data_IF_275809939594
#
_entry.id   IF_275809939594
#
_cell.length_a   1.000
_cell.length_b   1.000
_cell.length_c   1.000
_cell.angle_alpha   90.00
_cell.angle_beta   90.00
_cell.angle_gamma   90.00
#
_symmetry.space_group_name_H-M   'P 1'
#
loop_
_entity.id
_entity.type
_entity.pdbx_description
1 polymer ?
#
# COMPACT_ATOMS: atom_id res chain seq x y z
N UNK A 1 -9.92 40.91 -0.26
CA UNK A 1 -9.54 39.57 0.06
C UNK A 1 -8.61 38.22 -0.83
N UNK A 2 -8.03 38.73 -1.80
CA UNK A 2 -7.23 37.91 -3.23
C UNK A 2 -6.19 38.06 -2.69
N UNK A 3 -5.46 38.61 -2.36
CA UNK A 3 -4.05 38.53 -1.32
C UNK A 3 -3.58 37.54 -0.54
N UNK A 4 -4.59 37.60 0.34
CA UNK A 4 -5.10 36.41 1.56
C UNK A 4 -5.01 34.69 0.77
N UNK A 5 -5.95 34.43 -0.26
CA UNK A 5 -5.77 33.31 -0.76
C UNK A 5 -4.33 33.24 -1.59
N UNK A 6 -3.97 33.79 -2.09
CA UNK A 6 -2.20 33.64 -2.43
C UNK A 6 -1.30 33.65 -2.22
N UNK A 7 -1.25 34.12 -0.57
CA UNK A 7 -0.36 34.02 0.23
C UNK A 7 -1.02 32.22 1.20
N UNK A 8 -2.07 31.96 1.04
CA UNK A 8 -2.22 30.56 1.34
C UNK A 8 -2.08 29.54 0.45
N UNK A 9 -2.20 29.54 -0.37
CA UNK A 9 -1.80 28.61 -1.89
C UNK A 9 -0.45 28.52 -2.16
N UNK A 10 0.40 29.63 -1.96
CA UNK A 10 1.96 29.68 -1.92
C UNK A 10 2.46 28.56 -0.74
N UNK A 11 1.77 28.83 0.53
CA UNK A 11 2.11 28.08 1.57
C UNK A 11 1.48 26.38 1.22
N UNK A 12 0.75 26.05 0.85
CA UNK A 12 0.45 24.90 0.55
C UNK A 12 0.92 24.03 -0.39
N UNK A 13 1.67 24.94 -1.48
CA UNK A 13 2.22 24.65 -2.75
C UNK A 13 3.57 23.99 -2.18
N UNK A 14 4.39 25.11 -0.98
CA UNK A 14 5.84 24.79 -0.92
C UNK A 14 6.10 23.89 0.73
N UNK A 15 4.68 23.36 1.13
CA UNK A 15 4.65 22.41 1.97
C UNK A 15 4.59 21.24 1.35
N UNK A 16 3.49 21.07 0.06
CA UNK A 16 3.51 19.89 -0.66
C UNK A 16 5.04 19.75 -1.38
N UNK A 17 5.57 20.62 -1.16
CA UNK A 17 6.98 20.63 -2.50
C UNK A 17 8.15 20.01 -1.58
N UNK A 18 7.97 20.68 -0.42
CA UNK A 18 9.16 20.36 0.43
C UNK A 18 8.48 18.89 0.89
N UNK A 19 7.16 18.34 1.23
CA UNK A 19 7.33 16.52 1.06
C UNK A 19 7.76 15.63 0.32
N UNK A 20 7.62 15.93 -1.38
CA UNK A 20 7.82 15.40 -2.12
C UNK A 20 9.63 15.35 -2.09
N UNK A 21 10.24 16.33 -1.96
CA UNK A 21 11.78 16.70 -1.38
C UNK A 21 12.17 16.10 -0.45
N UNK A 22 11.64 15.77 0.33
CA UNK A 22 12.24 15.24 1.81
C UNK A 22 11.81 13.79 1.10
N UNK A 23 10.66 12.92 0.49
CA UNK A 23 10.31 11.63 0.25
C UNK A 23 11.51 11.22 -0.67
N UNK A 24 11.59 11.69 -1.80
CA UNK A 24 13.20 11.75 -2.50
C UNK A 24 14.18 11.62 -2.05
N UNK A 25 14.67 12.60 -1.38
CA UNK A 25 15.73 12.03 -0.44
C UNK A 25 15.66 11.19 0.15
N UNK A 26 14.67 10.53 1.41
CA UNK A 26 14.72 9.71 2.05
C UNK A 26 15.04 8.40 1.18
N UNK A 27 14.33 7.83 -0.19
CA UNK A 27 13.86 7.00 -1.03
C UNK A 27 15.66 7.06 -1.73
N UNK A 28 15.80 8.25 -2.20
CA UNK A 28 17.39 8.20 -3.00
C UNK A 28 18.64 7.97 -1.66
N UNK A 29 18.53 8.21 -0.24
CA UNK A 29 19.31 8.00 0.54
C UNK A 29 19.70 6.69 1.06
N UNK A 30 18.34 6.10 1.14
CA UNK A 30 18.25 4.34 1.05
C UNK A 30 18.62 3.59 -0.30
N UNK A 31 18.04 4.18 -1.30
CA UNK A 31 18.77 3.42 -2.84
C UNK A 31 20.08 3.21 -2.82
N UNK A 32 21.19 4.65 -2.35
CA UNK A 32 22.36 5.02 -2.29
C UNK A 32 22.81 3.73 -1.43
N UNK A 33 22.31 3.91 0.35
CA UNK A 33 22.62 2.85 1.30
C UNK A 33 22.60 1.26 1.05
N UNK A 34 21.42 0.67 0.17
CA UNK A 34 21.27 -0.64 -0.91
C UNK A 34 22.46 -0.90 -1.68
N UNK A 35 22.49 0.14 -2.45
CA UNK A 35 23.56 0.03 -3.24
C UNK A 35 24.90 0.28 -3.21
N UNK A 36 25.23 0.98 -1.75
CA UNK A 36 26.43 0.80 -1.41
C UNK A 36 26.79 -0.68 -0.40
N UNK A 37 26.31 -1.41 0.00
CA UNK A 37 25.96 -2.92 0.10
C UNK A 37 26.04 -4.39 -0.56
N UNK A 38 25.65 -3.93 -1.98
CA UNK A 38 25.95 -4.63 -3.11
C UNK A 38 27.11 -4.56 -4.08
N UNK A 39 27.42 -5.58 -4.84
CA UNK A 39 28.39 -5.87 -5.67
C UNK A 39 27.17 -5.38 -6.70
N UNK A 40 27.58 -4.30 -7.33
CA UNK A 40 26.83 -4.28 -8.65
C UNK A 40 27.88 -4.81 -10.23
N UNK A 41 28.54 -5.51 -10.33
CA UNK A 41 29.30 -6.03 -11.24
C UNK A 41 28.06 -7.17 -11.09
N UNK A 42 27.93 -8.20 -10.04
CA UNK A 42 27.44 -8.85 -9.35
C UNK A 42 25.58 -8.96 -9.99
N UNK A 43 25.28 -7.76 -10.19
CA UNK A 43 23.37 -7.49 -10.43
C UNK A 43 23.69 -7.49 -11.78
N UNK A 44 24.42 -7.58 -12.83
CA UNK A 44 24.11 -7.19 -14.01
C UNK A 44 24.01 -8.79 -14.29
N UNK A 45 24.91 -9.49 -13.92
CA UNK A 45 24.97 -11.50 -13.80
C UNK A 45 24.16 -11.91 -13.25
N UNK A 46 23.36 -11.63 -12.47
CA UNK A 46 22.34 -11.80 -11.46
C UNK A 46 21.39 -11.68 -12.41
N UNK A 47 20.99 -10.56 -12.94
CA UNK A 47 19.62 -10.48 -13.36
C UNK A 47 19.70 -10.86 -15.13
N UNK A 48 20.46 -11.14 -15.61
CA UNK A 48 20.73 -11.93 -16.79
C UNK A 48 20.51 -13.63 -16.37
N UNK A 49 20.23 -14.07 -15.33
CA UNK A 49 20.30 -15.82 -15.35
C UNK A 49 18.70 -15.88 -14.65
N UNK A 50 17.87 -14.35 -14.77
CA UNK A 50 16.62 -14.90 -14.30
C UNK A 50 15.85 -15.45 -15.34
N UNK A 51 15.13 -16.86 -14.85
CA UNK A 51 14.19 -17.66 -15.24
C UNK A 51 13.20 -17.20 -15.65
N UNK A 52 12.55 -16.82 -17.23
CA UNK A 52 11.59 -16.11 -17.63
C UNK A 52 10.05 -16.76 -16.86
N UNK A 53 9.93 -17.80 -17.35
CA UNK A 53 9.03 -18.70 -16.77
C UNK A 53 8.29 -18.73 -15.00
N UNK A 54 9.36 -18.50 -14.25
CA UNK A 54 8.95 -18.43 -13.33
C UNK A 54 8.69 -16.72 -12.79
N UNK A 55 9.61 -15.97 -13.61
CA UNK A 55 8.85 -14.39 -13.70
C UNK A 55 7.59 -14.30 -14.30
N UNK A 56 7.29 -15.00 -15.60
CA UNK A 56 6.54 -14.75 -15.89
C UNK A 56 4.63 -15.43 -15.46
N UNK A 57 5.07 -16.72 -14.51
CA UNK A 57 4.48 -17.02 -13.21
C UNK A 57 4.34 -15.83 -11.92
N UNK A 58 4.62 -15.10 -11.65
CA UNK A 58 4.70 -14.77 -10.54
C UNK A 58 3.92 -13.31 -10.72
N UNK A 59 4.26 -12.28 -12.51
CA UNK A 59 3.56 -11.63 -12.72
C UNK A 59 1.89 -11.87 -13.18
N UNK A 60 1.87 -13.12 -13.37
CA UNK A 60 0.12 -13.12 -13.56
C UNK A 60 -0.33 -13.83 -12.15
N UNK A 61 -0.05 -14.24 -11.12
CA UNK A 61 -0.08 -14.29 -9.65
C UNK A 61 -0.48 -12.88 -9.15
N UNK A 62 0.72 -11.98 -9.53
CA UNK A 62 0.32 -10.65 -8.79
C UNK A 62 -0.77 -10.10 -9.42
N UNK A 63 -1.39 -10.07 -10.68
CA UNK A 63 -2.51 -9.92 -11.19
C UNK A 63 -3.48 -10.90 -10.58
N UNK A 64 -3.77 -12.05 -10.36
CA UNK A 64 -4.44 -12.89 -9.43
C UNK A 64 -5.01 -11.98 -8.23
N UNK A 65 -3.62 -11.71 -7.38
CA UNK A 65 -3.58 -11.03 -6.12
C UNK A 65 -4.33 -10.04 -6.55
N UNK A 66 -4.42 -8.56 -7.14
CA UNK A 66 -4.93 -7.27 -7.48
C UNK A 66 -6.48 -7.88 -7.63
N UNK A 67 -6.78 -8.87 -8.63
CA UNK A 67 -8.10 -9.55 -8.51
C UNK A 67 -8.75 -9.50 -7.25
N UNK A 68 -7.82 -10.41 -6.49
CA UNK A 68 -8.11 -11.02 -4.90
C UNK A 68 -8.09 -9.57 -3.92
N UNK A 69 -7.50 -8.92 -3.75
CA UNK A 69 -7.50 -7.25 -3.32
C UNK A 69 -9.02 -6.77 -3.41
N UNK A 70 -9.36 -6.67 -5.24
CA UNK A 70 -10.63 -6.31 -5.13
C UNK A 70 -11.80 -6.65 -5.23
N UNK A 71 -11.80 -7.90 -4.67
CA UNK A 71 -12.91 -8.57 -4.48
C UNK A 71 -13.24 -8.70 -2.92
N UNK A 72 -12.17 -8.33 -2.33
CA UNK A 72 -12.19 -8.18 -0.97
C UNK A 72 -12.71 -6.74 -0.03
N UNK A 73 -12.15 -5.73 -1.16
CA UNK A 73 -12.42 -4.27 -0.87
C UNK A 73 -13.79 -3.96 -1.49
N UNK A 74 -14.46 -4.78 -2.34
CA UNK A 74 -15.88 -5.13 -2.63
C UNK A 74 -16.37 -5.75 -1.40
N UNK A 75 -16.35 -6.68 -0.94
CA UNK A 75 -16.98 -6.97 0.05
C UNK A 75 -17.13 -5.99 1.56
N UNK A 76 -16.06 -5.34 1.63
CA UNK A 76 -16.01 -3.77 2.46
C UNK A 76 -16.75 -2.52 1.95
N UNK A 77 -17.35 -2.63 0.19
CA UNK A 77 -17.89 -1.78 0.02
C UNK A 77 -19.19 -1.85 0.10
N UNK A 78 -19.60 -3.24 0.40
CA UNK A 78 -21.48 -3.87 -0.14
C UNK A 78 -22.28 -3.03 0.94
N UNK A 79 -21.50 -2.59 1.99
CA UNK A 79 -22.67 -2.15 2.92
C UNK A 79 -22.87 -0.62 2.92
N UNK A 80 -21.96 0.01 1.97
CA UNK A 80 -21.77 1.57 1.94
C UNK A 80 -22.34 1.71 0.39
N UNK A 81 -22.12 1.22 -0.44
CA UNK A 81 -22.32 0.77 -1.42
C UNK A 81 -22.39 -0.47 -2.43
N UNK A 82 -23.22 -1.11 -3.37
CA UNK A 82 -22.93 -2.22 -4.29
C UNK A 82 -22.45 -1.44 -5.39
N UNK A 83 -21.09 -2.40 -5.62
CA UNK A 83 -20.48 -1.89 -7.01
C UNK A 83 -19.90 -3.20 -7.46
N UNK A 84 -19.74 -3.33 -8.74
CA UNK A 84 -19.76 -4.62 -9.46
C UNK A 84 -18.13 -4.22 -8.95
N UNK A 85 -17.47 -5.32 -9.58
CA UNK A 85 -16.15 -6.14 -9.46
C UNK A 85 -15.46 -5.42 -10.86
N UNK A 86 -15.60 -4.88 -11.57
CA UNK A 86 -14.78 -4.07 -12.60
C UNK A 86 -15.09 -2.38 -12.43
N UNK A 87 -15.92 -2.18 -11.22
CA UNK A 87 -15.91 -0.75 -10.54
C UNK A 87 -15.12 -0.33 -9.75
N UNK A 88 -15.38 -1.76 -8.99
CA UNK A 88 -14.21 -1.54 -7.70
C UNK A 88 -12.68 -1.73 -8.30
N UNK A 89 -12.27 -2.88 -9.19
CA UNK A 89 -10.95 -3.32 -9.70
C UNK A 89 -10.49 -1.87 -10.23
N UNK A 90 -11.33 -1.40 -11.43
CA UNK A 90 -10.53 -0.07 -12.16
C UNK A 90 -10.45 1.36 -10.78
N UNK A 91 -11.04 1.23 -9.61
CA UNK A 91 -10.65 2.15 -8.56
C UNK A 91 -9.15 1.97 -7.81
N UNK A 92 -9.36 0.34 -7.61
CA UNK A 92 -7.83 -0.27 -7.07
C UNK A 92 -6.70 0.19 -7.66
N UNK A 93 -6.61 -0.13 -9.17
CA UNK A 93 -5.67 0.13 -9.97
C UNK A 93 -5.23 1.46 -10.05
N UNK A 94 -6.08 2.30 -10.42
CA UNK A 94 -5.93 4.02 -10.35
C UNK A 94 -5.42 4.16 -9.16
N UNK A 95 -5.74 3.88 -8.08
CA UNK A 95 -5.27 4.09 -6.69
C UNK A 95 -3.78 3.35 -6.50
N UNK A 96 -3.71 2.47 -6.82
CA UNK A 96 -2.10 1.86 -6.98
C UNK A 96 -0.96 2.34 -8.06
N UNK A 97 -1.96 2.70 -9.06
CA UNK A 97 -0.89 3.71 -9.95
C UNK A 97 -0.78 5.10 -9.21
N UNK A 98 -1.16 5.85 -8.75
CA UNK A 98 -1.27 6.96 -8.08
C UNK A 98 -0.50 6.67 -6.77
N UNK A 99 -0.43 5.90 -6.44
CA UNK A 99 0.67 5.51 -5.21
C UNK A 99 2.24 5.09 -5.47
N UNK A 100 2.33 5.12 -6.93
CA UNK A 100 3.46 4.55 -7.62
C UNK A 100 3.68 5.94 -8.29
N UNK A 101 3.01 6.78 -8.74
CA UNK A 101 3.24 8.36 -9.31
C UNK A 101 3.63 9.28 -8.29
N UNK A 102 2.95 9.11 -7.23
CA UNK A 102 2.33 9.93 -6.30
C UNK A 102 3.64 10.37 -4.66
N UNK A 103 3.82 11.23 -4.47
CA UNK A 103 4.66 11.22 -3.21
C UNK A 103 3.24 10.60 -1.91
N UNK A 104 3.70 10.40 -0.93
CA UNK A 104 3.14 9.96 0.66
C UNK A 104 2.09 8.69 0.54
N UNK A 105 2.11 8.18 -0.69
CA UNK A 105 0.93 6.99 -0.85
C UNK A 105 -0.44 7.73 -0.88
N UNK A 106 -0.86 8.96 -1.89
CA UNK A 106 -1.94 9.30 -1.68
C UNK A 106 -2.70 8.73 -2.78
N UNK A 107 -2.55 7.54 -3.22
CA UNK A 107 -3.30 6.71 -3.86
C UNK A 107 -4.53 6.13 -3.55
N UNK A 108 -4.33 6.07 -1.94
CA UNK A 108 -5.94 5.66 -1.23
C UNK A 108 -6.91 6.92 -0.99
N UNK A 109 -6.29 7.97 -1.29
CA UNK A 109 -7.08 9.14 -0.94
C UNK A 109 -7.94 9.93 -2.73
N UNK A 110 -6.93 9.22 -3.83
CA UNK A 110 -7.23 9.12 -5.09
C UNK A 110 -8.38 7.84 -5.38
N UNK A 111 -8.28 7.14 -4.81
CA UNK A 111 -9.49 5.85 -4.99
C UNK A 111 -10.77 5.93 -4.25
N UNK A 112 -10.77 7.10 -3.25
CA UNK A 112 -11.54 7.39 -2.24
C UNK A 112 -12.06 8.33 -3.28
N UNK A 113 -11.62 9.76 -3.76
CA UNK A 113 -11.77 10.66 -4.44
C UNK A 113 -12.80 10.23 -6.38
N UNK A 114 -12.18 9.12 -6.77
CA UNK A 114 -12.61 8.77 -7.65
C UNK A 114 -13.64 8.03 -7.68
N UNK A 115 -14.15 7.29 -6.79
CA UNK A 115 -15.21 6.76 -6.05
C UNK A 115 -16.25 7.35 -5.68
N UNK A 116 -16.08 8.17 -4.77
CA UNK A 116 -16.67 9.16 -4.21
C UNK A 116 -17.50 10.06 -5.16
N UNK A 117 -16.78 10.97 -6.36
CA UNK A 117 -17.53 11.04 -7.46
C UNK A 117 -17.90 10.76 -8.17
N UNK A 118 -17.26 9.55 -8.97
CA UNK A 118 -18.34 8.81 -9.49
C UNK A 118 -19.67 8.06 -9.30
N UNK A 119 -19.34 7.79 -8.14
CA UNK A 119 -20.91 6.67 -7.70
C UNK A 119 -21.39 7.42 -6.30
N UNK A 120 -21.27 8.91 -6.22
CA UNK A 120 -21.93 9.50 -5.07
C UNK A 120 -21.92 9.24 -3.83
N UNK A 121 -20.96 8.77 -3.82
CA UNK A 121 -20.62 8.08 -2.00
C UNK A 121 -19.50 8.64 -1.21
N UNK A 122 -20.07 8.82 -0.18
CA UNK A 122 -19.30 9.78 0.99
C UNK A 122 -17.43 9.46 0.84
N UNK A 123 -16.37 10.26 0.57
CA UNK A 123 -15.10 10.03 0.36
C UNK A 123 -15.19 9.58 1.74
N UNK A 124 -15.18 10.24 3.08
CA UNK A 124 -14.84 8.99 4.60
C UNK A 124 -15.03 7.86 4.50
N UNK A 125 -16.64 7.69 4.57
CA UNK A 125 -17.01 6.51 3.84
C UNK A 125 -16.06 5.41 3.69
N UNK A 126 -15.70 5.73 2.54
CA UNK A 126 -14.35 5.04 1.48
C UNK A 126 -13.70 5.04 2.44
N UNK A 127 -12.94 5.96 2.71
CA UNK A 127 -11.37 5.87 3.59
C UNK A 127 -11.67 5.09 4.92
N UNK A 128 -13.13 5.07 5.31
CA UNK A 128 -13.56 4.37 6.37
C UNK A 128 -13.13 2.39 5.99
N UNK A 129 -13.70 2.41 5.11
CA UNK A 129 -13.15 0.71 4.44
C UNK A 129 -11.74 0.33 3.94
N UNK A 130 -11.20 1.46 3.57
CA UNK A 130 -9.62 1.26 3.64
C UNK A 130 -8.93 1.16 4.57
N UNK A 131 -9.27 2.15 5.88
CA UNK A 131 -8.53 1.89 7.68
C UNK A 131 -9.20 0.14 7.75
N UNK A 132 -10.26 0.22 7.62
CA UNK A 132 -10.19 -1.56 8.08
C UNK A 132 -9.47 -2.65 7.23
N UNK A 133 -9.71 -2.52 5.53
CA UNK A 133 -8.25 -3.18 5.17
C UNK A 133 -7.33 -3.31 5.48
N UNK A 134 -6.39 -1.83 5.86
CA UNK A 134 -5.71 -1.69 6.47
C UNK A 134 -4.78 -2.59 8.11
N UNK A 135 -6.65 -2.83 8.66
CA UNK A 135 -6.28 -2.92 10.40
C UNK A 135 -5.90 -4.65 9.93
N UNK A 136 -6.58 -5.35 9.56
CA UNK A 136 -6.41 -6.79 8.95
C UNK A 136 -4.75 -7.31 8.21
N UNK A 137 -4.74 -6.53 7.29
CA UNK A 137 -3.56 -6.14 6.85
C UNK A 137 -2.29 -6.42 7.78
N UNK A 138 -2.44 -5.46 8.99
CA UNK A 138 -1.56 -5.26 10.35
C UNK A 138 -1.16 -6.45 10.85
N UNK A 139 -2.39 -7.30 11.36
CA UNK A 139 -2.21 -8.44 12.08
C UNK A 139 -1.37 -9.49 11.18
N UNK A 140 -1.29 -9.33 9.81
CA UNK A 140 -0.48 -9.78 9.33
C UNK A 140 0.74 -9.81 8.64
N UNK A 141 0.65 -8.39 9.01
CA UNK A 141 2.47 -8.19 8.87
C UNK A 141 3.29 -8.36 9.78
N UNK A 142 2.08 -8.02 11.41
CA UNK A 142 2.49 -8.52 12.82
C UNK A 142 3.36 -10.12 12.60
N UNK A 143 2.31 -10.96 12.15
CA UNK A 143 2.63 -12.80 11.59
C UNK A 143 3.84 -12.44 11.73
N UNK A 144 4.00 -11.96 9.98
CA UNK A 144 5.24 -12.25 9.52
C UNK A 144 6.44 -11.50 10.06
N UNK A 145 6.57 -10.92 10.66
CA UNK A 145 7.63 -10.41 11.50
C UNK A 145 7.43 -11.26 12.43
N UNK A 146 6.86 -11.81 13.39
CA UNK A 146 7.07 -12.71 14.17
C UNK A 146 7.68 -14.21 14.08
N UNK A 147 7.42 -14.74 13.08
CA UNK A 147 7.76 -15.77 12.02
C UNK A 147 9.00 -15.48 11.38
N UNK A 148 9.03 -14.42 10.51
CA UNK A 148 10.62 -14.08 9.85
C UNK A 148 11.80 -14.25 11.25
N UNK A 149 10.99 -13.36 12.40
CA UNK A 149 12.35 -13.20 13.53
C UNK A 149 12.79 -14.87 14.41
N UNK A 150 11.26 -15.88 13.91
CA UNK A 150 12.11 -17.34 14.26
C UNK A 150 13.37 -17.86 13.26
N UNK A 151 13.35 -17.17 11.63
CA UNK A 151 14.27 -17.96 11.01
C UNK A 151 15.57 -17.12 11.45
N UNK A 152 15.45 -16.20 12.32
CA UNK A 152 16.74 -15.54 12.80
C UNK A 152 16.99 -16.02 14.33
N UNK A 153 16.70 -16.69 14.97
CA UNK A 153 16.74 -17.36 15.96
C UNK A 153 17.71 -18.39 16.17
N UNK A 154 17.80 -18.95 14.68
CA UNK A 154 18.38 -19.75 14.27
C UNK A 154 20.36 -19.59 14.14
N UNK A 155 20.60 -18.23 13.64
CA UNK A 155 21.45 -17.83 13.72
C UNK A 155 22.13 -16.85 14.32
N UNK A 156 21.91 -17.09 15.98
CA UNK A 156 22.79 -16.30 16.99
C UNK A 156 23.40 -14.64 16.53
N UNK A 157 22.83 -14.26 16.10
CA UNK A 157 22.98 -12.64 15.63
C UNK A 157 22.84 -11.53 16.19
N UNK A 158 23.42 -10.81 16.82
CA UNK A 158 23.69 -10.06 17.61
C UNK A 158 22.87 -8.58 17.39
N UNK A 159 22.50 -8.55 15.97
CA UNK A 159 22.02 -8.01 15.16
C UNK A 159 20.55 -7.41 15.19
N UNK A 160 20.01 -8.33 15.94
CA UNK A 160 18.46 -8.51 15.77
C UNK A 160 18.04 -7.30 16.54
N UNK A 161 18.84 -7.20 17.88
CA UNK A 161 18.04 -6.25 18.95
C UNK A 161 17.12 -5.04 18.07
N UNK A 162 18.16 -4.39 16.97
CA UNK A 162 17.08 -3.24 16.37
C UNK A 162 16.13 -2.91 15.81
N UNK A 163 16.09 -4.59 15.36
CA UNK A 163 14.74 -4.76 13.82
C UNK A 163 13.91 -5.48 15.29
N UNK A 164 13.95 -5.66 16.55
CA UNK A 164 13.10 -6.35 18.01
C UNK A 164 12.41 -5.23 18.18
N UNK A 165 13.48 -3.99 18.37
CA UNK A 165 12.77 -3.12 18.79
C UNK A 165 11.46 -2.04 17.76
N UNK A 166 11.87 -2.01 16.64
CA UNK A 166 11.26 -1.48 15.36
C UNK A 166 9.82 -2.48 15.30
N UNK A 167 10.06 -3.52 15.25
CA UNK A 167 9.39 -4.09 15.69
C UNK A 167 7.59 -4.31 16.95
N UNK A 168 8.34 -4.17 17.95
CA UNK A 168 7.46 -4.00 19.05
C UNK A 168 7.01 -2.51 18.98
N UNK A 169 7.79 -1.45 18.41
CA UNK A 169 6.99 0.00 18.23
C UNK A 169 6.19 -0.46 16.97
N UNK A 170 5.99 -0.82 16.05
CA UNK A 170 4.96 -0.73 15.01
C UNK A 170 3.88 -2.18 15.90
N UNK A 171 4.36 -3.21 16.51
CA UNK A 171 3.38 -3.87 17.02
C UNK A 171 2.26 -2.58 18.13
N UNK A 172 3.08 -2.10 19.10
CA UNK A 172 2.41 -0.80 19.67
C UNK A 172 1.67 -0.04 19.08
N UNK A 173 1.91 0.22 18.04
CA UNK A 173 1.48 1.47 17.05
C UNK A 173 -0.23 0.53 16.54
N UNK A 174 0.05 -0.46 16.16
CA UNK A 174 -1.02 -1.08 15.79
C UNK A 174 -1.54 -1.50 17.02
N UNK A 175 -1.59 -1.49 17.84
CA UNK A 175 -2.44 -2.01 19.26
C UNK A 175 -3.45 -1.08 19.54
N UNK A 176 -2.71 0.14 19.17
CA UNK A 176 -3.35 1.45 19.63
C UNK A 176 -4.45 1.99 18.78
N UNK A 177 -3.77 1.61 17.47
CA UNK A 177 -4.95 1.92 16.19
C UNK A 177 -6.37 0.99 16.59
N UNK A 178 -5.53 -0.32 16.80
CA UNK A 178 -7.18 -0.80 16.74
C UNK A 178 -7.84 -0.37 17.84
N UNK A 179 -6.95 -0.07 19.55
CA UNK A 179 -8.11 0.42 20.46
C UNK A 179 -8.44 1.43 20.09
N UNK A 180 -7.95 2.51 18.79
CA UNK A 180 -8.68 3.99 19.09
C UNK A 180 -9.97 3.69 18.20
N UNK A 181 -9.68 2.58 16.93
CA UNK A 181 -11.03 2.23 15.94
C UNK A 181 -12.35 2.01 17.48
N UNK A 182 -11.40 0.98 18.08
CA UNK A 182 -12.66 0.31 19.07
C UNK A 182 -13.92 1.02 19.52
N UNK A 183 -12.98 2.13 20.54
CA UNK A 183 -13.39 3.23 20.97
C UNK A 183 -14.32 4.08 19.99
N UNK A 184 -13.67 4.43 18.96
CA UNK A 184 -14.61 5.37 17.67
C UNK A 184 -15.50 3.94 17.29
N UNK A 185 -15.65 3.08 17.50
CA UNK A 185 -16.83 2.03 17.05
C UNK A 185 -17.95 2.41 18.36
N UNK A 186 -17.44 2.37 19.82
CA UNK A 186 -18.41 2.28 20.93
C UNK A 186 -18.85 3.79 20.66
N UNK A 187 -17.96 4.74 20.43
CA UNK A 187 -18.67 6.14 20.10
C UNK A 187 -19.58 6.65 20.07
N UNK A 188 -19.44 5.76 18.43
CA UNK A 188 -20.58 6.37 17.57
C UNK A 188 -22.13 6.41 17.79
N UNK A 189 -22.54 5.76 18.80
CA UNK A 189 -23.79 5.91 19.05
C UNK A 189 -23.99 6.92 20.41
N UNK A 190 -22.93 7.55 21.02
CA UNK A 190 -23.04 8.36 21.95
C UNK A 190 -23.15 9.62 21.27
N UNK A 191 -24.06 10.78 21.82
CA UNK A 191 -23.70 11.72 21.14
C UNK A 191 -22.42 12.77 21.78
N UNK A 192 -21.57 13.19 20.96
CA UNK A 192 -20.25 13.70 21.07
C UNK A 192 -20.67 15.17 22.37
N UNK A 193 -19.64 15.24 23.08
CA UNK A 193 -19.56 16.95 23.67
C UNK A 193 -20.11 18.19 22.53
N UNK A 194 -20.65 19.38 23.40
CA UNK A 194 -20.92 20.42 22.52
C UNK A 194 -19.50 20.81 21.27
N UNK A 195 -18.02 20.63 22.19
CA UNK A 195 -16.94 21.54 21.18
C UNK A 195 -16.90 20.37 20.34
N UNK A 196 -17.09 18.94 20.08
CA UNK A 196 -16.15 18.66 19.15
C UNK A 196 -17.83 17.74 18.31
N UNK A 197 -18.92 18.41 19.03
CA UNK A 197 -19.93 17.58 17.66
C UNK A 197 -19.51 18.14 16.09
N UNK A 198 -19.05 19.20 15.77
CA UNK A 198 -18.90 19.74 14.36
C UNK A 198 -18.09 18.05 13.85
N UNK A 199 -17.57 17.48 14.55
CA UNK A 199 -16.54 16.19 14.24
C UNK A 199 -17.57 14.93 14.29
N UNK A 200 -18.56 14.73 14.33
CA UNK A 200 -20.10 13.85 14.78
C UNK A 200 -20.43 13.26 13.19
N UNK A 201 -20.77 14.16 12.46
CA UNK A 201 -21.01 13.80 10.84
C UNK A 201 -19.59 13.54 10.55
N UNK A 202 -18.35 13.37 10.33
CA UNK A 202 -17.45 13.09 10.12
C UNK A 202 -17.37 11.83 10.71
N UNK A 203 -17.05 11.52 11.80
CA UNK A 203 -17.23 10.21 12.70
C UNK A 203 -17.41 9.35 12.19
N UNK A 204 -19.10 9.75 11.82
CA UNK A 204 -20.25 8.81 11.74
C UNK A 204 -20.22 8.25 10.41
N UNK A 205 -19.92 9.34 9.18
CA UNK A 205 -19.68 8.65 7.78
C UNK A 205 -17.89 7.79 8.22
N UNK A 206 -17.30 7.93 8.83
CA UNK A 206 -16.10 7.11 8.91
C UNK A 206 -16.47 6.18 9.14
N UNK A 207 -17.43 5.95 10.52
CA UNK A 207 -18.14 5.00 11.12
C UNK A 207 -19.00 3.45 10.48
N UNK A 208 -19.66 4.54 8.87
CA UNK A 208 -20.38 3.65 8.43
C UNK A 208 -19.27 2.88 7.69
N UNK A 209 -17.97 3.19 7.04
CA UNK A 209 -17.37 2.31 6.77
C UNK A 209 -16.97 0.97 7.13
N UNK A 210 -16.96 1.06 8.86
CA UNK A 210 -16.81 0.20 9.80
C UNK A 210 -17.89 -0.78 10.05
N UNK A 211 -19.25 -0.49 9.68
CA UNK A 211 -20.09 -1.43 9.66
C UNK A 211 -20.00 -2.92 9.49
N UNK A 212 -18.96 -2.89 8.89
CA UNK A 212 -18.77 -4.52 7.82
C UNK A 212 -18.32 -5.29 9.58
N UNK A 213 -18.24 -5.21 10.64
CA UNK A 213 -17.38 -5.39 11.80
C UNK A 213 -18.44 -5.99 12.94
N UNK A 214 -19.47 -5.99 12.15
CA UNK A 214 -20.78 -6.28 13.45
C UNK A 214 -21.04 -7.54 13.44
N UNK A 215 -21.10 -8.99 12.77
CA UNK A 215 -20.95 -10.65 12.74
C UNK A 215 -19.89 -10.87 12.55
N UNK A 216 -19.84 -12.39 12.96
CA UNK A 216 -18.88 -13.47 13.14
C UNK A 216 -18.38 -14.02 11.82
N UNK A 217 -19.65 -13.96 10.71
CA UNK A 217 -19.27 -14.47 9.60
C UNK A 217 -19.03 -13.39 8.81
N UNK A 218 -19.02 -12.08 8.83
CA UNK A 218 -18.19 -11.11 7.83
C UNK A 218 -17.17 -11.15 8.11
N UNK A 219 -16.57 -10.84 9.39
CA UNK A 219 -15.39 -11.17 10.15
C UNK A 219 -14.50 -11.93 9.94
N UNK A 220 -15.26 -13.32 9.98
CA UNK A 220 -14.57 -14.47 9.33
C UNK A 220 -14.03 -14.66 7.96
N UNK A 221 -15.11 -14.12 7.11
CA UNK A 221 -15.20 -14.17 5.58
C UNK A 221 -13.87 -12.79 5.16
N UNK A 222 -13.93 -11.94 6.00
CA UNK A 222 -12.52 -10.88 5.76
C UNK A 222 -11.16 -11.12 6.04
N UNK A 223 -11.01 -12.08 7.58
CA UNK A 223 -10.16 -12.94 7.70
C UNK A 223 -9.67 -13.85 6.79
N UNK A 224 -10.43 -14.57 6.15
CA UNK A 224 -9.92 -15.83 5.42
C UNK A 224 -9.60 -14.96 3.79
N UNK A 225 -10.14 -13.97 3.36
CA UNK A 225 -10.05 -12.99 2.38
C UNK A 225 -8.50 -12.22 2.15
N UNK A 226 -8.69 -12.05 3.71
CA UNK A 226 -7.07 -11.38 3.49
C UNK A 226 -5.79 -12.16 3.78
N UNK A 227 -6.23 -13.46 4.41
CA UNK A 227 -5.08 -14.50 4.16
C UNK A 227 -5.06 -15.25 2.92
N UNK A 228 -5.90 -14.93 1.93
CA UNK A 228 -5.84 -15.61 0.66
C UNK A 228 -5.01 -14.71 0.01
N UNK A 229 -5.44 -13.34 0.32
CA UNK A 229 -5.11 -11.88 -0.39
C UNK A 229 -3.06 -12.26 -0.23
N UNK A 230 -2.64 -12.16 1.06
CA UNK A 230 -1.14 -12.20 1.50
C UNK A 230 -0.73 -13.78 1.14
N UNK A 231 -1.30 -14.50 1.04
CA UNK A 231 -1.00 -15.72 0.65
C UNK A 231 -0.38 -16.09 -0.70
N UNK A 232 -1.32 -15.09 -1.48
CA UNK A 232 -0.93 -15.21 -3.06
C UNK A 232 0.49 -13.92 -3.50
N UNK A 233 0.07 -12.85 -2.38
CA UNK A 233 1.92 -11.71 -2.55
C UNK A 233 2.42 -12.52 -2.26
N UNK A 234 3.02 -13.75 -0.92
CA UNK A 234 4.05 -14.63 -0.03
C UNK A 234 4.61 -15.48 -1.62
N UNK A 235 3.15 -16.14 -2.20
CA UNK A 235 3.62 -17.33 -3.20
C UNK A 235 4.11 -16.60 -4.72
N UNK A 236 4.22 -14.80 -4.76
CA UNK A 236 4.52 -13.89 -5.87
C UNK A 236 6.01 -14.09 -5.42
N UNK A 237 6.47 -13.36 -4.49
CA UNK A 237 7.40 -13.34 -3.88
C UNK A 237 8.43 -14.77 -3.89
N UNK A 238 8.26 -16.07 -3.64
CA UNK A 238 8.63 -17.31 -3.69
C UNK A 238 9.11 -17.30 -5.42
N UNK A 239 8.00 -17.29 -6.16
CA UNK A 239 8.54 -17.25 -7.41
C UNK A 239 9.45 -16.17 -8.12
N UNK A 240 9.26 -15.51 -7.78
CA UNK A 240 10.65 -14.03 -8.04
C UNK A 240 11.50 -14.83 -7.41
N UNK A 241 12.16 -15.17 -6.19
CA UNK A 241 12.82 -15.59 -5.54
C UNK A 241 13.63 -17.11 -6.49
N UNK A 242 12.41 -17.89 -7.00
CA UNK A 242 12.60 -18.73 -7.72
C UNK A 242 13.24 -18.63 -9.05
N UNK A 243 12.72 -17.33 -9.90
CA UNK A 243 13.27 -16.77 -11.48
C UNK A 243 14.80 -16.34 -10.67
N UNK A 244 15.16 -16.15 -9.72
CA UNK A 244 16.78 -15.41 -9.59
C UNK A 244 17.62 -16.91 -9.08
N UNK A 245 17.17 -18.24 -9.03
CA UNK A 245 18.27 -18.77 -8.54
C UNK A 245 17.82 -19.11 -6.86
N UNK A 246 17.57 -18.25 -6.28
CA UNK A 246 17.30 -18.43 -4.69
C UNK A 246 16.38 -19.03 -3.76
N UNK A 247 16.39 -20.25 -3.87
CA UNK A 247 14.78 -20.82 -2.75
C UNK A 247 15.05 -20.38 -1.52
N UNK A 248 14.01 -19.81 -1.11
CA UNK A 248 14.03 -19.54 0.65
C UNK A 248 13.13 -20.76 1.17
N UNK A 249 13.10 -20.52 2.23
CA UNK A 249 12.02 -21.43 2.97
C UNK A 249 10.96 -20.75 3.53
N UNK A 250 10.50 -21.21 3.92
CA UNK A 250 8.82 -20.46 4.16
C UNK A 250 9.20 -19.51 5.73
N UNK A 251 10.08 -19.67 6.20
CA UNK A 251 10.77 -19.06 7.61
C UNK A 251 11.44 -17.27 6.84
N UNK A 252 12.29 -17.85 5.98
CA UNK A 252 13.07 -17.25 5.50
C UNK A 252 12.30 -15.84 4.86
N UNK A 253 10.80 -16.50 4.17
CA UNK A 253 9.85 -15.95 3.19
C UNK A 253 9.72 -14.86 3.78
N UNK A 254 8.79 -15.29 4.87
CA UNK A 254 8.25 -14.44 6.18
C UNK A 254 8.74 -13.55 6.43
N UNK A 255 10.56 -13.36 6.72
CA UNK A 255 11.61 -12.43 6.86
C UNK A 255 11.45 -11.27 5.89
N UNK A 256 11.40 -11.95 4.87
CA UNK A 256 11.08 -10.97 3.33
C UNK A 256 9.85 -10.47 3.31
N UNK A 257 8.73 -10.78 3.87
CA UNK A 257 7.81 -10.28 3.49
C UNK A 257 7.52 -9.01 4.62
N UNK A 258 7.61 -9.53 6.27
CA UNK A 258 7.40 -8.59 7.09
C UNK A 258 8.69 -7.41 6.85
N UNK A 259 9.58 -7.62 6.49
CA UNK A 259 11.11 -6.75 5.49
C UNK A 259 10.36 -5.82 4.68
N UNK A 260 9.48 -6.36 3.57
CA UNK A 260 8.39 -5.29 2.57
C UNK A 260 8.02 -4.61 3.33
N UNK A 261 6.84 -5.30 3.91
CA UNK A 261 5.74 -4.86 4.54
C UNK A 261 6.23 -3.47 5.49
N UNK A 262 7.59 -4.02 6.39
CA UNK A 262 8.20 -2.37 7.11
C UNK A 262 8.92 -1.03 6.39
N UNK A 263 9.34 -1.77 5.46
CA UNK A 263 9.87 -0.73 3.92
C UNK A 263 8.34 0.04 3.83
N UNK A 264 7.33 -1.06 3.90
CA UNK A 264 5.63 0.22 3.50
C UNK A 264 5.69 0.92 4.02
N UNK A 265 6.06 1.46 5.24
CA UNK A 265 5.52 2.19 6.24
C UNK A 265 6.34 3.62 5.87
N UNK A 266 7.33 3.35 5.50
CA UNK A 266 8.58 4.75 4.97
C UNK A 266 8.13 5.73 4.11
N UNK A 267 7.92 6.52 4.03
CA UNK A 267 6.99 7.75 3.68
C UNK A 267 8.85 7.90 2.61
N UNK A 268 9.21 6.89 1.89
CA UNK A 268 10.40 7.53 1.15
C UNK A 268 9.26 7.90 -0.53
N UNK A 269 10.68 7.33 -1.76
CA UNK A 269 10.40 8.06 -2.51
C UNK A 269 9.08 7.15 -3.74
N UNK A 270 8.05 8.11 -4.79
CA UNK A 270 7.02 7.42 -5.33
C UNK A 270 7.59 5.67 -5.32
N UNK A 271 6.58 5.32 -5.18
CA UNK A 271 6.88 3.22 -5.63
C UNK A 271 7.92 3.00 -4.05
N UNK A 272 7.97 3.48 -3.33
CA UNK A 272 8.54 3.48 -2.55
C UNK A 272 10.18 2.78 -2.60
N UNK A 273 10.63 3.07 -3.75
CA UNK A 273 11.86 2.94 -4.46
C UNK A 273 13.10 3.61 -3.17
N UNK A 274 13.97 2.45 -3.08
CA UNK A 274 15.17 2.76 -1.99
C UNK A 274 14.40 2.38 -1.05
N UNK A 275 13.39 2.35 -0.32
CA UNK A 275 13.20 1.57 0.95
C UNK A 275 13.02 -0.02 0.92
N UNK A 276 12.16 -0.12 -0.19
CA UNK A 276 12.23 -1.58 -0.63
C UNK A 276 13.79 -2.41 -0.80
N UNK A 277 14.48 -1.66 -1.82
CA UNK A 277 15.70 -2.24 -1.88
C UNK A 277 16.71 -2.37 -0.74
N UNK A 278 16.48 -1.55 0.08
CA UNK A 278 17.21 -1.49 1.41
C UNK A 278 16.67 -2.56 2.34
N UNK A 279 15.51 -2.32 2.38
CA UNK A 279 14.98 -3.61 3.37
C UNK A 279 15.54 -4.94 3.05
N UNK A 280 14.97 -5.54 1.80
CA UNK A 280 15.40 -6.83 1.02
C UNK A 280 17.01 -7.04 0.92
N UNK A 281 17.61 -6.15 0.77
CA UNK A 281 19.33 -6.13 1.27
C UNK A 281 19.73 -6.32 2.49
N UNK A 282 18.93 -5.77 3.52
CA UNK A 282 19.59 -6.44 4.78
C UNK A 282 18.66 -7.51 5.22
N UNK A 283 17.54 -7.76 5.05
CA UNK A 283 16.87 -9.54 4.66
C UNK A 283 17.78 -10.16 4.71
N UNK A 284 18.10 -10.23 3.01
CA UNK A 284 18.95 -11.52 3.07
C UNK A 284 20.15 -11.15 3.29
N UNK A 285 20.96 -9.95 4.28
CA UNK A 285 22.54 -10.12 4.95
C UNK A 285 22.19 -10.60 6.07
N UNK A 286 21.01 -10.73 6.93
CA UNK A 286 20.61 -11.05 8.09
C UNK A 286 20.50 -12.83 8.09
N UNK A 287 19.93 -12.95 6.45
CA UNK A 287 19.93 -14.26 6.60
C UNK A 287 21.06 -14.98 6.28
N UNK A 288 22.41 -14.50 6.23
CA UNK A 288 23.39 -15.00 5.68
C UNK A 288 23.65 -15.50 4.14
N UNK A 289 22.52 -14.51 3.07
CA UNK A 289 22.09 -14.20 1.62
C UNK A 289 23.03 -13.31 1.21
N UNK A 290 23.37 -13.43 -0.41
CA UNK A 290 24.28 -12.17 -0.93
C UNK A 290 22.85 -11.46 -0.73
N UNK A 291 23.57 -10.18 -0.45
CA UNK A 291 22.49 -8.91 -0.55
C UNK A 291 22.02 -8.01 -1.91
N UNK A 292 22.74 -8.86 -2.84
CA UNK A 292 22.48 -8.67 -4.68
C UNK A 292 21.31 -8.81 -5.13
N UNK A 293 21.18 -10.31 -4.19
CA UNK A 293 19.65 -11.09 -4.83
C UNK A 293 18.58 -10.65 -4.16
N UNK A 294 18.67 -9.65 -2.91
CA UNK A 294 17.99 -9.04 -2.26
C UNK A 294 17.52 -7.71 -2.90
N UNK A 295 18.61 -7.22 -3.17
CA UNK A 295 18.41 -6.17 -4.42
C UNK A 295 17.06 -6.57 -5.74
N UNK A 296 17.76 -7.14 -6.50
CA UNK A 296 17.35 -8.28 -7.75
C UNK A 296 15.84 -8.77 -7.53
N UNK A 297 15.00 -9.23 -6.18
CA UNK A 297 14.22 -9.51 -5.63
C UNK A 297 13.37 -8.43 -5.36
N UNK A 298 13.93 -7.04 -5.00
CA UNK A 298 13.03 -5.79 -4.75
C UNK A 298 12.50 -5.40 -6.00
N UNK A 299 13.34 -5.33 -6.70
CA UNK A 299 13.41 -4.47 -8.38
C UNK A 299 12.47 -5.25 -9.08
N UNK A 300 12.41 -6.91 -9.33
CA UNK A 300 11.75 -7.16 -9.94
C UNK A 300 10.69 -7.51 -9.13
N UNK A 301 10.27 -6.98 -7.74
CA UNK A 301 8.66 -7.11 -6.60
C UNK A 301 8.43 -5.83 -7.90
N UNK A 302 8.81 -4.54 -7.90
CA UNK A 302 8.26 -3.42 -8.52
C UNK A 302 8.15 -3.67 -9.35
N UNK A 303 9.01 -3.97 -10.44
CA UNK A 303 8.84 -4.51 -11.56
C UNK A 303 7.30 -4.81 -12.39
N UNK A 304 6.94 -5.36 -11.41
CA UNK A 304 5.77 -5.97 -11.48
C UNK A 304 5.01 -5.26 -10.75
N UNK A 305 4.77 -4.84 -9.91
CA UNK A 305 4.10 -3.57 -9.87
C UNK A 305 2.97 -2.60 -10.12
N UNK A 306 5.05 -1.74 -11.13
CA UNK A 306 4.98 -0.91 -12.19
C UNK A 306 4.16 -1.52 -13.79
N UNK A 307 4.53 -2.50 -13.79
CA UNK A 307 3.95 -3.47 -15.14
C UNK A 307 2.35 -3.64 -14.91
N UNK A 308 2.13 -3.86 -14.21
CA UNK A 308 0.64 -4.71 -13.52
C UNK A 308 -0.26 -3.46 -13.18
N UNK A 309 0.07 -2.80 -12.07
CA UNK A 309 -1.03 -1.37 -11.42
C UNK A 309 -0.72 -0.02 -12.31
N UNK A 310 0.80 0.19 -12.55
CA UNK A 310 0.96 1.58 -12.91
C UNK A 310 0.58 1.91 -14.33
N UNK A 311 1.11 1.11 -15.23
CA UNK A 311 0.99 1.21 -16.87
C UNK A 311 -0.66 0.97 -17.21
N UNK A 312 -1.47 -0.33 -16.46
CA UNK A 312 -2.90 -0.06 -16.77
C UNK A 312 -3.62 1.34 -15.87
N UNK A 313 -3.45 0.84 -14.81
CA UNK A 313 -4.39 1.76 -13.84
C UNK A 313 -4.08 3.44 -14.51
N UNK A 314 -2.58 3.54 -14.72
CA UNK A 314 -2.43 5.34 -15.34
C UNK A 314 -2.96 5.11 -16.80
N UNK A 315 -2.62 4.50 -16.95
CA UNK A 315 -3.77 3.77 -18.86
C UNK A 315 -5.17 4.23 -18.49
N UNK A 316 -5.74 3.55 -17.77
CA UNK A 316 -7.40 3.59 -17.81
C UNK A 316 -7.86 5.03 -17.05
N UNK A 317 -6.79 5.83 -15.98
CA UNK A 317 -7.25 6.57 -15.77
C UNK A 317 -7.07 7.80 -16.55
N UNK A 318 -6.32 8.03 -17.73
CA UNK A 318 -6.05 8.97 -18.53
C UNK A 318 -6.81 8.77 -19.71
N UNK A 319 -7.17 7.68 -20.02
CA UNK A 319 -8.67 7.22 -21.17
C UNK A 319 -9.90 8.15 -20.43
N UNK A 320 -10.20 7.52 -19.10
CA UNK A 320 -11.29 8.29 -18.24
C UNK A 320 -11.45 9.72 -18.45
N UNK A 321 -9.83 10.71 -18.39
CA UNK A 321 -9.94 11.58 -17.85
C UNK A 321 -10.17 12.26 -19.42
N UNK A 322 -9.80 12.23 -20.57
CA UNK A 322 -9.78 12.40 -22.06
C UNK A 322 -11.51 12.16 -22.44
N UNK A 323 -11.93 10.87 -21.84
CA UNK A 323 -13.54 10.81 -22.50
C UNK A 323 -14.36 12.12 -22.04
N UNK A 324 -14.01 12.30 -20.14
CA UNK A 324 -14.38 13.30 -19.64
C UNK A 324 -14.45 14.64 -20.56
N UNK A 325 -13.39 15.11 -21.16
CA UNK A 325 -12.95 16.45 -21.69
C UNK A 325 -14.01 16.80 -23.05
N UNK A 326 -14.06 15.62 -23.55
CA UNK A 326 -15.03 15.07 -24.74
C UNK A 326 -16.29 15.39 -24.65
N UNK A 327 -17.01 15.21 -23.60
CA UNK A 327 -18.32 15.09 -22.98
C UNK A 327 -18.39 16.26 -22.28
N UNK A 328 -18.02 17.67 -21.75
CA UNK A 328 -17.79 18.31 -21.56
C UNK A 328 -18.74 19.38 -22.55
N UNK A 329 -19.76 19.94 -22.29
CA UNK A 329 -20.57 20.89 -23.39
C UNK A 329 -19.89 22.07 -22.81
N UNK A 330 -19.42 22.71 -24.70
CA UNK A 330 -18.99 24.04 -24.40
C UNK A 330 -20.04 25.34 -23.68
N UNK A 331 -19.13 25.46 -22.90
CA UNK A 331 -20.20 27.05 -21.86
C UNK A 331 -21.04 27.57 -23.36
N UNK A 332 -22.10 27.46 -23.48
CA UNK A 332 -23.20 28.54 -24.22
C UNK A 332 -21.96 29.92 -24.04
N UNK A 333 -21.58 30.39 -25.03
CA UNK A 333 -21.51 31.72 -25.16
C UNK A 333 -22.46 32.97 -24.36
N UNK A 334 -22.05 33.66 -23.65
CA UNK A 334 -22.99 34.78 -23.18
C UNK A 334 -23.57 35.56 -24.17
N UNK A 335 -24.91 35.89 -24.71
CA UNK A 335 -25.87 36.37 -25.73
C UNK A 335 -24.47 37.77 -25.74
N UNK A 336 -23.64 38.38 -26.80
CA UNK A 336 -23.70 39.52 -26.97
C UNK A 336 -24.57 40.39 -27.06
N UNK A 337 -24.51 41.60 -26.26
CA UNK A 337 -25.80 42.78 -26.40
C UNK A 337 -26.12 43.36 -27.18
#
# INVERSE_FOLDING_TARGET
>A
MVRGAFGRLGRLVRHRLFQVLVSLAIGAALLWLAIARIDLAGLGAELAQVKPSWLVAAVALYWVALMLRSWRWRILLAPVRALSFGQVFHGLLVGYAANYLLPARLGELVRADLLGRRYAISRLSIVGTIVVERLFDVVVFIGFIFAGLAALHSTGDSRIGPILHLVELVAIGCVVLIVLLLVLIRLRHKPLPRPIAFLEKRLRALAAGLHLITGAQEVALLIAATAIVWTADTVTYWLLAYSLNAPLTLLQLFLVMGMSCLAALIPAAPGNIGALQYALVLAFQLLGLPGVTGFSLATLAQGCCIAGSTLVGGGLYLLAALGNARTRPKLAEPPVP
#
